data_IF_441402747059
#
_entry.id   IF_441402747059
#
_cell.length_a   1.000
_cell.length_b   1.000
_cell.length_c   1.000
_cell.angle_alpha   90.00
_cell.angle_beta   90.00
_cell.angle_gamma   90.00
#
_symmetry.space_group_name_H-M   'P 1'
#
loop_
_entity.id
_entity.type
_entity.pdbx_description
1 polymer ?
#
# COMPACT_ATOMS: atom_id res chain seq x y z
N UNK A 1 -11.04 16.42 24.36
CA UNK A 1 -12.29 15.32 23.86
C UNK A 1 -11.28 14.51 23.76
N UNK A 2 -11.38 13.01 24.03
CA UNK A 2 -10.30 12.13 23.52
C UNK A 2 -11.31 10.95 22.28
N UNK A 3 -9.77 10.84 21.71
CA UNK A 3 -10.24 10.00 21.06
C UNK A 3 -9.38 8.68 20.61
N UNK A 4 -9.85 7.42 20.61
CA UNK A 4 -9.43 6.27 20.42
C UNK A 4 -9.13 5.58 18.80
N UNK A 5 -7.85 6.09 18.75
CA UNK A 5 -7.07 5.41 17.22
C UNK A 5 -6.86 4.05 17.75
N UNK A 6 -6.75 3.24 15.80
CA UNK A 6 -6.71 1.72 15.50
C UNK A 6 -5.38 1.86 15.67
N UNK A 7 -4.73 1.49 16.77
CA UNK A 7 -3.59 0.61 17.42
C UNK A 7 -3.66 0.84 18.80
N UNK A 8 -4.80 1.29 19.85
CA UNK A 8 -4.37 1.30 21.24
C UNK A 8 -4.59 2.18 22.13
N UNK A 9 -3.86 3.28 21.02
CA UNK A 9 -3.46 4.67 21.29
C UNK A 9 -4.79 6.05 21.63
N UNK A 10 -5.06 6.32 22.74
CA UNK A 10 -5.75 7.41 23.16
C UNK A 10 -5.43 9.08 22.83
N UNK A 11 -6.02 10.06 22.07
CA UNK A 11 -5.77 11.25 21.86
C UNK A 11 -6.27 12.21 22.44
N UNK A 12 -6.11 13.19 23.54
CA UNK A 12 -7.05 14.34 23.67
C UNK A 12 -6.47 15.07 22.45
N UNK A 13 -7.69 16.21 22.48
CA UNK A 13 -7.42 17.52 21.56
C UNK A 13 -6.58 18.74 22.01
N UNK A 14 -5.98 18.51 23.04
CA UNK A 14 -4.78 18.98 23.30
C UNK A 14 -3.48 18.40 22.63
N UNK A 15 -3.82 17.19 22.38
CA UNK A 15 -2.58 16.44 21.79
C UNK A 15 -3.04 17.03 20.48
N UNK A 16 -3.43 17.35 19.67
CA UNK A 16 -3.62 17.44 18.41
C UNK A 16 -3.28 18.79 17.98
N UNK A 17 -3.47 19.71 19.09
CA UNK A 17 -3.22 21.20 19.12
C UNK A 17 -1.53 21.53 19.40
N UNK A 18 -0.81 20.54 20.61
CA UNK A 18 0.43 20.56 20.70
C UNK A 18 1.01 19.53 19.18
N UNK A 19 0.34 19.00 18.96
CA UNK A 19 1.06 18.00 17.52
C UNK A 19 1.47 19.27 16.30
N UNK A 20 -0.15 20.15 16.27
CA UNK A 20 0.06 20.73 15.21
C UNK A 20 1.14 22.42 15.74
N UNK A 21 1.24 22.41 15.97
CA UNK A 21 2.51 23.61 16.88
C UNK A 21 4.08 22.41 16.37
N UNK A 22 4.06 21.76 17.15
CA UNK A 22 5.50 21.06 16.33
C UNK A 22 5.06 21.17 15.43
N UNK A 23 4.47 20.49 13.95
CA UNK A 23 4.39 20.30 12.74
C UNK A 23 4.63 21.74 12.15
N UNK A 24 4.30 22.54 12.67
CA UNK A 24 4.63 24.21 12.02
C UNK A 24 5.65 24.56 12.04
N UNK A 25 6.71 24.00 13.33
CA UNK A 25 8.14 24.21 13.63
C UNK A 25 8.73 23.44 12.79
N UNK A 26 8.37 22.56 12.11
CA UNK A 26 9.24 21.71 11.41
C UNK A 26 9.46 20.15 12.30
N UNK A 27 9.10 20.28 13.47
CA UNK A 27 9.51 19.06 14.69
C UNK A 27 8.16 17.54 14.05
N UNK A 28 8.44 16.81 13.80
CA UNK A 28 7.23 15.61 14.00
C UNK A 28 8.08 14.80 14.77
N UNK A 29 7.86 14.79 15.94
CA UNK A 29 7.69 14.08 17.35
C UNK A 29 7.41 12.55 17.18
N UNK A 30 8.11 11.30 17.41
CA UNK A 30 7.50 10.07 17.38
C UNK A 30 9.03 9.17 17.11
N UNK A 31 8.89 8.09 17.88
CA UNK A 31 9.84 7.11 17.61
C UNK A 31 9.14 6.06 16.70
N UNK A 32 9.83 5.81 15.74
CA UNK A 32 9.36 4.65 14.72
C UNK A 32 8.34 3.45 16.09
N UNK A 33 7.20 3.54 16.02
CA UNK A 33 6.71 2.76 16.86
C UNK A 33 5.51 3.40 18.61
N UNK A 34 5.75 4.66 18.55
CA UNK A 34 5.21 5.20 19.65
C UNK A 34 4.09 5.91 19.18
N UNK A 35 4.18 6.63 18.12
CA UNK A 35 2.85 7.63 17.48
C UNK A 35 2.87 7.61 16.05
N UNK A 36 2.32 6.20 15.09
CA UNK A 36 1.88 6.01 13.83
C UNK A 36 1.14 4.82 14.44
N UNK A 37 -0.18 5.42 13.69
CA UNK A 37 -1.49 4.01 13.25
C UNK A 37 -1.29 4.09 11.73
N UNK A 38 -0.66 2.77 11.88
CA UNK A 38 -0.82 2.42 10.82
C UNK A 38 0.21 0.99 10.82
N UNK A 39 -0.08 -0.79 10.57
CA UNK A 39 0.99 -1.44 10.25
C UNK A 39 2.30 -0.76 9.38
N UNK A 40 3.04 -1.12 9.84
CA UNK A 40 4.43 -0.75 9.42
C UNK A 40 4.81 -1.27 8.09
N UNK A 41 4.08 -1.52 7.13
CA UNK A 41 3.79 -2.34 5.57
C UNK A 41 3.07 -1.43 4.74
N UNK A 42 3.48 -1.92 3.60
CA UNK A 42 2.63 -1.51 2.55
C UNK A 42 0.91 -2.24 2.88
N UNK A 43 -0.12 -1.17 2.28
CA UNK A 43 -1.02 -1.76 2.72
C UNK A 43 -1.12 -3.28 2.12
N UNK A 44 -1.15 -4.43 2.26
CA UNK A 44 -2.10 -5.70 1.61
C UNK A 44 -2.98 -5.45 0.08
N UNK A 45 -2.35 -6.61 -0.89
CA UNK A 45 -2.55 -6.38 -2.27
C UNK A 45 -4.47 -6.71 -2.18
N UNK A 46 -4.77 -7.97 -1.28
CA UNK A 46 -6.06 -8.17 -0.99
C UNK A 46 -6.35 -8.78 0.36
N UNK A 47 -7.87 -8.64 0.59
CA UNK A 47 -7.89 -9.26 1.64
C UNK A 47 -7.99 -10.74 1.74
N UNK A 48 -7.73 -11.19 1.09
CA UNK A 48 -8.06 -12.70 0.61
C UNK A 48 -6.34 -13.41 0.68
N UNK A 49 -6.10 -14.58 0.70
CA UNK A 49 -4.71 -15.09 0.79
C UNK A 49 -4.28 -15.03 -0.79
N UNK A 50 -3.12 -14.66 -0.78
CA UNK A 50 -2.61 -14.76 -1.93
C UNK A 50 -1.74 -16.06 -2.42
N UNK A 51 -1.83 -16.23 -3.53
CA UNK A 51 -1.24 -17.84 -4.03
C UNK A 51 -0.87 -17.12 -4.95
N UNK A 52 0.74 -18.01 -5.60
CA UNK A 52 1.93 -17.79 -6.40
C UNK A 52 1.65 -18.68 -7.54
N UNK A 53 1.30 -18.03 -8.63
CA UNK A 53 1.22 -18.74 -10.08
C UNK A 53 2.14 -18.73 -10.81
N UNK A 54 3.17 -20.09 -10.86
CA UNK A 54 4.54 -19.47 -11.70
C UNK A 54 4.14 -20.94 -12.89
N UNK A 55 4.97 -20.52 -14.50
CA UNK A 55 4.52 -20.61 -15.56
C UNK A 55 5.54 -20.27 -16.63
N UNK A 56 5.87 -21.24 -17.30
CA UNK A 56 7.48 -20.96 -18.26
C UNK A 56 6.73 -20.33 -19.45
N UNK A 57 7.37 -19.41 -19.95
CA UNK A 57 7.37 -18.71 -21.61
C UNK A 57 8.37 -18.10 -22.07
N UNK A 58 8.39 -18.21 -23.21
CA UNK A 58 9.15 -18.09 -24.18
C UNK A 58 10.34 -16.38 -23.92
N UNK A 59 11.35 -16.17 -24.18
CA UNK A 59 11.96 -14.86 -23.57
C UNK A 59 10.50 -13.70 -24.42
N UNK A 60 10.83 -14.48 -25.74
CA UNK A 60 10.22 -12.96 -26.28
C UNK A 60 8.52 -12.55 -25.89
N UNK A 61 8.13 -13.22 -25.10
CA UNK A 61 6.85 -13.02 -24.79
C UNK A 61 6.95 -12.23 -22.68
N UNK A 62 7.91 -12.63 -22.50
CA UNK A 62 8.34 -12.08 -21.20
C UNK A 62 8.83 -10.40 -22.09
N UNK A 63 9.58 -10.14 -22.51
CA UNK A 63 10.05 -9.07 -23.20
C UNK A 63 8.84 -8.03 -24.08
N UNK A 64 7.96 -8.85 -24.48
CA UNK A 64 6.88 -7.96 -25.18
C UNK A 64 5.56 -8.00 -23.68
N UNK A 65 5.62 -8.80 -23.12
CA UNK A 65 4.88 -8.10 -21.48
C UNK A 65 5.50 -7.18 -20.83
N UNK A 66 6.49 -6.79 -20.45
CA UNK A 66 7.09 -5.67 -19.99
C UNK A 66 7.02 -4.89 -20.60
N UNK A 67 7.14 -4.62 -21.96
CA UNK A 67 7.30 -3.47 -22.97
C UNK A 67 5.39 -3.31 -22.68
N UNK A 68 4.67 -3.73 -22.91
CA UNK A 68 3.17 -3.09 -22.77
C UNK A 68 3.02 -2.85 -21.46
N UNK A 69 3.25 -3.52 -19.61
CA UNK A 69 3.96 -2.96 -18.83
C UNK A 69 4.43 -1.26 -18.78
N UNK A 70 5.27 -1.25 -19.13
CA UNK A 70 6.13 0.04 -19.93
C UNK A 70 4.90 0.89 -20.27
N UNK A 71 4.50 0.70 -21.10
CA UNK A 71 3.60 1.28 -22.30
C UNK A 71 2.90 1.97 -21.36
N UNK A 72 1.89 1.16 -20.12
CA UNK A 72 1.15 1.84 -19.54
C UNK A 72 1.54 2.36 -17.78
N UNK A 73 2.98 2.75 -18.04
CA UNK A 73 3.43 3.21 -16.36
C UNK A 73 3.36 2.06 -15.32
N UNK A 74 3.15 1.07 -15.64
CA UNK A 74 2.78 -0.60 -14.48
C UNK A 74 4.23 -1.10 -14.53
N UNK A 75 3.42 -2.00 -13.33
CA UNK A 75 4.53 -3.15 -12.98
C UNK A 75 4.23 -4.11 -14.23
N UNK A 76 4.92 -5.51 -14.31
CA UNK A 76 4.93 -6.61 -14.68
C UNK A 76 3.73 -7.27 -14.11
N UNK A 77 3.50 -7.25 -12.08
CA UNK A 77 2.51 -8.00 -11.82
C UNK A 77 1.36 -7.18 -11.74
N UNK A 78 1.36 -5.80 -12.24
CA UNK A 78 0.36 -5.21 -12.04
C UNK A 78 -0.72 -5.60 -13.45
N UNK A 79 0.17 -5.28 -14.40
CA UNK A 79 -0.20 -6.03 -15.57
C UNK A 79 -1.32 -7.00 -15.62
N UNK A 80 -0.28 -8.18 -15.19
CA UNK A 80 -0.72 -9.56 -15.18
C UNK A 80 -2.25 -9.69 -13.75
N UNK A 81 -1.99 -8.81 -13.26
CA UNK A 81 -3.44 -9.02 -12.64
C UNK A 81 -4.61 -8.42 -12.90
N UNK A 82 -3.88 -6.90 -13.64
CA UNK A 82 -5.31 -6.47 -14.15
C UNK A 82 -6.05 -7.23 -15.48
N UNK A 83 -4.84 -8.09 -15.83
CA UNK A 83 -5.03 -9.09 -16.90
C UNK A 83 -6.38 -10.09 -16.43
N UNK A 84 -5.61 -10.91 -15.52
CA UNK A 84 -6.39 -12.02 -15.04
C UNK A 84 -8.19 -11.39 -14.21
N UNK A 85 -7.69 -10.18 -13.81
CA UNK A 85 -8.97 -9.62 -13.26
C UNK A 85 -10.32 -9.23 -14.38
N UNK A 86 -9.55 -8.66 -15.62
CA UNK A 86 -10.34 -8.61 -17.05
C UNK A 86 -11.02 -9.87 -17.24
N UNK A 87 -10.08 -10.86 -17.67
CA UNK A 87 -10.70 -12.30 -18.38
C UNK A 87 -11.65 -13.17 -17.44
N UNK A 88 -11.40 -13.05 -15.94
CA UNK A 88 -12.12 -13.38 -15.07
C UNK A 88 -13.54 -12.75 -14.87
N UNK A 89 -13.45 -11.61 -15.01
CA UNK A 89 -14.73 -10.82 -14.88
C UNK A 89 -15.50 -11.08 -15.69
N UNK A 90 -15.46 -11.19 -17.02
CA UNK A 90 -16.24 -12.04 -18.24
C UNK A 90 -17.03 -13.44 -18.08
N UNK A 91 -16.05 -13.94 -17.34
CA UNK A 91 -16.62 -15.91 -17.57
C UNK A 91 -17.91 -16.06 -16.34
#
# INVERSE_FOLDING_TARGET
>A
MDYRLKGGVTLSDADFDRLSDQAEAGNYPGTPGEWIVRPQGRPALSDEELVSITFRVPRSQRDALDAKAESRGETRSQFMRETLTRELAYA
#
